data_IF_651230260728
#
_entry.id   IF_651230260728
#
_cell.length_a   1.000
_cell.length_b   1.000
_cell.length_c   1.000
_cell.angle_alpha   90.00
_cell.angle_beta   90.00
_cell.angle_gamma   90.00
#
_symmetry.space_group_name_H-M   'P 1'
#
loop_
_entity.id
_entity.type
_entity.pdbx_description
1 polymer ?
#
# COMPACT_ATOMS: atom_id res chain seq x y z
N UNK A 1 25.46 13.46 -23.23
CA UNK A 1 24.57 12.64 -22.17
C UNK A 1 22.90 12.99 -23.05
N UNK A 2 22.39 12.29 -22.79
CA UNK A 2 21.13 12.64 -23.75
C UNK A 2 20.13 11.95 -22.67
N UNK A 3 19.84 13.58 -23.01
CA UNK A 3 18.52 13.87 -22.13
C UNK A 3 17.31 13.33 -22.79
N UNK A 4 16.79 12.11 -22.38
CA UNK A 4 15.97 11.30 -23.08
C UNK A 4 14.73 11.98 -22.94
N UNK A 5 14.08 12.70 -24.20
CA UNK A 5 12.99 13.47 -24.98
C UNK A 5 11.45 13.28 -24.25
N UNK A 6 11.15 12.13 -23.26
CA UNK A 6 10.56 11.65 -22.41
C UNK A 6 10.38 12.28 -21.07
N UNK A 7 11.34 13.05 -20.31
CA UNK A 7 11.35 13.93 -19.11
C UNK A 7 10.61 14.36 -18.49
N UNK A 8 9.75 14.97 -19.38
CA UNK A 8 8.45 16.02 -18.99
C UNK A 8 7.47 14.68 -18.70
N UNK A 9 7.74 14.11 -19.65
CA UNK A 9 6.08 13.01 -19.81
C UNK A 9 6.49 12.16 -18.03
N UNK A 10 7.96 11.26 -17.80
CA UNK A 10 7.89 10.60 -16.65
C UNK A 10 7.83 11.11 -15.41
N UNK A 11 8.29 12.64 -15.42
CA UNK A 11 8.19 14.16 -14.39
C UNK A 11 6.38 14.36 -13.99
N UNK A 12 5.64 14.25 -15.14
CA UNK A 12 4.16 14.52 -15.12
C UNK A 12 3.66 13.50 -14.94
N UNK A 13 3.70 12.00 -14.83
CA UNK A 13 3.60 10.23 -14.77
C UNK A 13 3.69 10.51 -13.51
N UNK A 14 4.92 10.50 -12.98
CA UNK A 14 5.86 10.24 -11.63
C UNK A 14 4.91 10.67 -10.33
N UNK A 15 4.80 12.12 -10.86
CA UNK A 15 3.81 12.79 -9.89
C UNK A 15 2.40 12.81 -9.36
N UNK A 16 1.71 12.45 -11.37
CA UNK A 16 0.17 11.84 -10.82
C UNK A 16 0.37 10.55 -10.16
N UNK A 17 1.32 9.60 -10.46
CA UNK A 17 1.13 8.22 -9.87
C UNK A 17 1.11 8.60 -8.12
N UNK A 18 2.22 10.03 -7.71
CA UNK A 18 2.32 10.18 -6.08
C UNK A 18 1.08 10.80 -5.63
N UNK A 19 0.58 11.62 -6.33
CA UNK A 19 -0.82 12.74 -6.20
C UNK A 19 -1.77 11.39 -6.05
N UNK A 20 -2.03 10.56 -6.90
CA UNK A 20 -3.20 9.05 -6.64
C UNK A 20 -3.16 8.59 -5.49
N UNK A 21 -1.61 7.78 -5.33
CA UNK A 21 -1.41 6.99 -3.92
C UNK A 21 -1.40 8.02 -2.87
N UNK A 22 -1.21 9.80 -2.75
CA UNK A 22 -1.46 10.27 -1.40
C UNK A 22 -3.49 10.26 -0.90
N UNK A 23 -4.38 10.68 -2.51
CA UNK A 23 -5.00 10.51 -2.05
C UNK A 23 -6.10 9.28 -1.62
N UNK A 24 -5.57 8.37 -2.47
CA UNK A 24 -6.17 7.14 -2.16
C UNK A 24 -5.33 6.85 -0.76
N UNK A 25 -4.27 6.70 -0.09
CA UNK A 25 -4.06 6.88 1.09
C UNK A 25 -4.46 7.60 1.99
N UNK A 26 -4.71 8.60 2.03
CA UNK A 26 -6.07 9.27 3.20
C UNK A 26 -7.02 8.50 3.42
N UNK A 27 -7.96 7.59 2.29
CA UNK A 27 -8.80 7.02 2.57
C UNK A 27 -9.02 5.54 3.39
N UNK A 28 -7.80 4.80 3.42
CA UNK A 28 -7.07 4.20 4.14
C UNK A 28 -6.02 4.76 5.16
N UNK A 29 -6.44 5.75 5.76
CA UNK A 29 -5.40 6.77 7.09
C UNK A 29 -5.60 5.56 8.21
N UNK A 30 -4.13 5.12 8.42
CA UNK A 30 -3.99 4.04 9.11
C UNK A 30 -4.05 4.70 10.59
N UNK A 31 -4.02 5.79 11.00
CA UNK A 31 -3.92 6.85 12.11
C UNK A 31 -5.26 7.42 12.43
N UNK A 32 -6.19 7.83 11.40
CA UNK A 32 -7.06 8.62 11.45
C UNK A 32 -8.85 7.72 11.53
N UNK A 33 -8.43 6.92 9.67
CA UNK A 33 -9.46 6.25 9.57
C UNK A 33 -9.68 4.69 10.11
N UNK A 34 -9.14 4.35 9.28
CA UNK A 34 -8.85 2.46 10.10
C UNK A 34 -8.89 2.52 11.43
N UNK A 35 -8.57 2.99 12.46
CA UNK A 35 -8.98 2.27 13.61
C UNK A 35 -9.90 3.33 14.22
N UNK A 36 -10.43 3.93 13.54
CA UNK A 36 -12.42 4.70 13.83
C UNK A 36 -13.29 3.96 12.84
N UNK A 37 -12.87 3.30 12.01
CA UNK A 37 -13.56 2.33 11.55
C UNK A 37 -13.86 0.63 12.50
N UNK A 38 -12.54 0.56 12.77
CA UNK A 38 -12.45 -0.86 13.48
C UNK A 38 -13.05 -0.73 14.27
N UNK A 39 -13.10 0.63 15.45
CA UNK A 39 -14.15 0.82 16.95
C UNK A 39 -15.44 0.85 16.55
N UNK A 40 -16.30 1.16 15.52
CA UNK A 40 -17.50 0.90 14.99
C UNK A 40 -17.51 -0.78 15.11
N UNK A 41 -16.98 -1.73 14.61
CA UNK A 41 -17.32 -2.58 14.60
C UNK A 41 -16.43 -3.93 16.22
N UNK A 42 -15.41 -3.48 16.85
CA UNK A 42 -15.02 -4.18 17.89
C UNK A 42 -14.45 -3.05 18.87
N UNK A 43 -14.98 -3.04 20.70
CA UNK A 43 -14.32 -2.57 21.10
C UNK A 43 -12.92 -3.00 21.73
N UNK A 44 -12.50 -3.76 21.12
CA UNK A 44 -11.26 -4.50 21.88
C UNK A 44 -9.84 -3.72 21.43
N UNK A 45 -9.40 -2.90 22.54
CA UNK A 45 -8.55 -2.01 22.50
C UNK A 45 -6.92 -2.95 21.98
N UNK A 46 -6.97 -3.95 22.10
CA UNK A 46 -6.01 -4.57 21.52
C UNK A 46 -5.90 -5.17 20.33
N UNK A 47 -7.03 -5.39 19.36
CA UNK A 47 -7.03 -5.56 17.97
C UNK A 47 -7.10 -4.25 17.12
N UNK A 48 -6.94 -2.89 17.74
CA UNK A 48 -6.91 -1.64 17.22
C UNK A 48 -5.39 -1.45 17.47
N UNK A 49 -4.44 -1.76 18.81
CA UNK A 49 -3.20 -1.50 18.83
C UNK A 49 -2.26 -2.88 18.06
N UNK A 50 -2.81 -4.02 17.86
CA UNK A 50 -2.24 -4.94 16.59
C UNK A 50 -2.13 -4.28 15.22
N UNK A 51 -3.84 -3.22 14.79
CA UNK A 51 -3.16 -2.60 13.52
C UNK A 51 -2.19 -1.66 13.31
N UNK A 52 -2.00 -1.24 14.16
CA UNK A 52 -0.66 -0.20 14.62
C UNK A 52 0.83 -0.94 14.24
N UNK A 53 0.72 -2.18 14.78
CA UNK A 53 2.00 -2.91 15.20
C UNK A 53 2.41 -3.53 13.85
N UNK A 54 1.14 -3.85 13.36
CA UNK A 54 1.18 -4.76 11.56
C UNK A 54 1.19 -3.73 11.06
N UNK A 55 0.96 -2.57 10.59
CA UNK A 55 1.66 -1.54 9.57
C UNK A 55 3.04 -1.21 9.97
N UNK A 56 3.14 -0.78 11.14
CA UNK A 56 4.91 -0.23 10.92
C UNK A 56 5.66 -1.60 11.00
N UNK A 57 5.73 -3.10 10.96
CA UNK A 57 6.09 -4.22 10.49
C UNK A 57 5.89 -4.62 9.39
N UNK A 58 4.57 -3.81 8.52
CA UNK A 58 4.47 -3.98 7.20
C UNK A 58 5.20 -3.74 6.77
N UNK A 59 5.58 -2.02 6.76
CA UNK A 59 6.03 -1.19 5.84
C UNK A 59 7.62 -1.65 6.13
N UNK A 60 8.42 -1.93 7.21
CA UNK A 60 10.05 -1.78 7.46
C UNK A 60 10.23 -3.38 7.58
N UNK A 61 9.81 -4.15 7.69
CA UNK A 61 10.33 -5.50 7.36
C UNK A 61 10.59 -6.00 5.70
N UNK A 62 9.27 -5.89 5.06
CA UNK A 62 8.94 -5.90 3.63
C UNK A 62 10.27 -5.15 2.96
N UNK A 63 10.79 -3.89 3.48
CA UNK A 63 11.53 -2.75 2.51
C UNK A 63 12.88 -3.57 2.73
N UNK A 64 13.41 -4.37 3.96
CA UNK A 64 14.34 -4.71 4.17
C UNK A 64 14.88 -5.62 3.27
N UNK A 65 14.21 -6.54 3.04
CA UNK A 65 13.95 -8.00 2.09
C UNK A 65 13.86 -7.23 0.79
N UNK A 66 13.30 -6.10 0.40
CA UNK A 66 13.40 -5.88 -0.94
C UNK A 66 14.14 -5.51 -1.48
N UNK A 67 14.82 -4.20 -0.32
CA UNK A 67 16.26 -3.35 -0.65
C UNK A 67 17.42 -4.61 -1.14
N UNK A 68 17.55 -5.42 -0.60
CA UNK A 68 18.37 -6.61 -1.07
C UNK A 68 18.21 -7.45 -2.04
N UNK A 69 17.06 -8.07 -2.17
CA UNK A 69 16.33 -8.44 -3.65
C UNK A 69 16.81 -8.10 -5.07
N UNK A 70 16.40 -6.53 -4.73
CA UNK A 70 16.39 -5.70 -6.13
C UNK A 70 17.73 -5.04 -6.06
N UNK A 71 18.66 -5.00 -4.95
CA UNK A 71 20.30 -4.21 -5.66
C UNK A 71 20.46 -4.89 -6.73
N UNK A 72 20.34 -6.06 -6.92
CA UNK A 72 21.40 -6.92 -8.30
C UNK A 72 20.36 -7.15 -9.69
N UNK A 73 19.27 -6.65 -9.59
CA UNK A 73 18.05 -6.67 -10.76
C UNK A 73 18.15 -5.86 -11.39
N UNK A 74 18.59 -5.78 -12.66
CA UNK A 74 18.83 -4.63 -14.00
C UNK A 74 17.12 -4.43 -13.89
N UNK A 75 16.23 -5.24 -13.94
CA UNK A 75 14.72 -4.49 -14.45
C UNK A 75 14.00 -5.05 -13.29
N UNK A 76 13.69 -3.67 -12.68
CA UNK A 76 12.59 -3.34 -11.12
C UNK A 76 11.22 -3.08 -11.70
N UNK A 77 10.80 -2.44 -12.75
CA UNK A 77 9.23 -2.30 -13.17
C UNK A 77 8.26 -3.65 -13.05
N UNK A 78 8.91 -4.41 -13.29
CA UNK A 78 7.83 -5.63 -13.37
C UNK A 78 7.43 -6.23 -11.89
N UNK A 79 8.65 -6.46 -11.20
CA UNK A 79 8.51 -6.88 -9.67
C UNK A 79 7.49 -5.44 -9.41
N UNK A 80 8.15 -4.46 -9.24
CA UNK A 80 7.16 -3.28 -8.78
C UNK A 80 5.62 -3.42 -9.15
N UNK A 81 5.10 -3.71 -10.81
CA UNK A 81 3.89 -3.44 -10.77
C UNK A 81 3.40 -4.54 -10.11
N UNK A 82 3.35 -5.73 -10.13
CA UNK A 82 3.33 -7.61 -9.56
C UNK A 82 2.80 -6.89 -8.18
N UNK A 83 3.62 -6.03 -7.22
CA UNK A 83 3.62 -5.63 -5.89
C UNK A 83 2.29 -4.64 -5.79
N UNK A 84 2.58 -3.64 -6.27
CA UNK A 84 1.19 -2.52 -7.12
C UNK A 84 -0.07 -3.63 -7.04
N UNK A 85 -0.33 -4.60 -7.93
CA UNK A 85 -1.25 -5.42 -8.48
C UNK A 85 -1.28 -5.90 -7.01
N UNK A 86 -0.88 -6.98 -6.13
CA UNK A 86 -1.14 -7.13 -5.30
C UNK A 86 -1.70 -6.79 -4.12
N UNK A 87 -1.27 -5.53 -4.17
CA UNK A 87 -1.83 -5.18 -2.72
C UNK A 87 -2.93 -3.76 -2.98
N UNK A 88 -3.15 -3.61 -3.87
CA UNK A 88 -4.51 -2.98 -4.45
C UNK A 88 -6.36 -4.09 -4.75
N UNK A 89 -5.60 -5.43 -5.42
CA UNK A 89 -6.39 -6.56 -5.55
C UNK A 89 -7.19 -6.18 -4.38
N UNK A 90 -6.98 -6.41 -3.01
CA UNK A 90 -7.79 -6.87 -1.86
C UNK A 90 -9.21 -5.81 -1.25
N UNK A 91 -8.60 -4.17 -1.88
CA UNK A 91 -9.51 -3.31 -2.12
C UNK A 91 -11.08 -3.39 -2.92
N UNK A 92 -10.76 -4.09 -3.68
CA UNK A 92 -11.88 -4.14 -4.43
C UNK A 92 -13.13 -4.89 -3.93
N UNK A 93 -12.85 -6.21 -3.86
CA UNK A 93 -13.52 -7.16 -2.90
C UNK A 93 -13.82 -6.58 -1.48
N UNK A 94 -13.22 -6.00 -0.85
CA UNK A 94 -13.13 -5.40 0.39
C UNK A 94 -14.67 -4.41 0.10
N UNK A 95 -14.32 -3.37 -0.29
CA UNK A 95 -15.63 -2.50 -0.75
C UNK A 95 -17.26 -3.14 -0.91
N UNK A 96 -17.05 -4.07 -1.41
CA UNK A 96 -18.22 -4.88 -1.93
C UNK A 96 -18.75 -5.59 -0.61
N UNK A 97 -17.80 -6.11 0.46
CA UNK A 97 -17.79 -6.65 1.51
C UNK A 97 -18.39 -5.40 2.49
N UNK A 98 -17.81 -4.69 2.67
CA UNK A 98 -18.60 -3.44 3.50
C UNK A 98 -20.12 -3.28 3.40
N UNK A 99 -19.96 -2.99 1.86
CA UNK A 99 -21.62 -2.26 1.20
C UNK A 99 -22.54 -3.68 1.63
N UNK A 100 -22.15 -5.05 1.56
CA UNK A 100 -23.07 -5.71 1.83
C UNK A 100 -23.31 -6.33 3.06
N UNK A 101 -22.18 -6.30 4.09
CA UNK A 101 -21.96 -7.40 5.41
C UNK A 101 -21.95 -6.03 6.13
N UNK A 102 -22.08 -5.19 6.29
CA UNK A 102 -21.08 -4.16 7.85
C UNK A 102 -22.95 -4.19 8.58
N UNK A 103 -23.58 -4.47 8.66
CA UNK A 103 -24.92 -4.39 9.57
C UNK A 103 -25.26 -5.95 9.88
N UNK A 104 -24.64 -6.83 9.00
CA UNK A 104 -25.10 -8.31 9.00
C UNK A 104 -23.95 -9.25 9.70
N UNK A 105 -22.89 -9.11 9.70
CA UNK A 105 -21.67 -9.48 9.91
C UNK A 105 -20.86 -8.84 10.27
N UNK A 106 -20.45 -7.81 11.39
CA UNK A 106 -18.90 -7.04 11.80
C UNK A 106 -17.47 -8.14 11.89
N UNK A 107 -18.27 -9.37 12.17
CA UNK A 107 -16.92 -9.87 12.31
C UNK A 107 -16.14 -10.39 11.11
N UNK A 108 -17.10 -10.67 10.33
CA UNK A 108 -16.44 -10.74 8.82
C UNK A 108 -15.80 -9.38 8.58
N UNK A 109 -16.30 -8.29 8.62
CA UNK A 109 -16.05 -7.33 7.80
C UNK A 109 -14.86 -6.65 8.20
N UNK A 110 -14.86 -6.85 9.80
CA UNK A 110 -13.33 -6.43 10.26
C UNK A 110 -11.51 -7.56 10.05
N UNK A 111 -12.54 -9.03 9.75
CA UNK A 111 -11.53 -9.88 9.09
C UNK A 111 -10.70 -9.58 8.05
N UNK A 112 -12.15 -9.22 7.08
CA UNK A 112 -11.36 -8.33 5.78
C UNK A 112 -10.80 -7.53 5.71
N UNK A 113 -11.29 -6.09 6.47
CA UNK A 113 -10.36 -5.11 6.15
C UNK A 113 -8.71 -5.50 7.21
N UNK A 114 -8.68 -6.11 7.69
CA UNK A 114 -7.67 -6.78 8.83
C UNK A 114 -6.88 -7.29 7.39
N UNK A 115 -7.36 -8.75 7.14
CA UNK A 115 -6.51 -8.70 5.63
C UNK A 115 -6.04 -8.09 4.50
N UNK A 116 -7.17 -7.47 4.22
CA UNK A 116 -6.70 -6.38 2.60
C UNK A 116 -5.78 -5.17 3.59
N UNK A 117 -5.61 -5.04 4.65
CA UNK A 117 -4.84 -3.97 5.35
C UNK A 117 -3.29 -4.99 5.34
N UNK A 118 -2.84 -5.56 6.01
CA UNK A 118 -1.83 -6.95 6.01
C UNK A 118 -1.41 -6.43 4.58
N UNK A 119 -2.56 -7.10 3.55
CA UNK A 119 -1.05 -7.53 2.43
C UNK A 119 -0.89 -6.22 1.74
N UNK A 120 -1.95 -5.25 2.02
CA UNK A 120 -1.24 -3.45 1.55
C UNK A 120 0.18 -2.85 1.83
N UNK A 121 -0.28 -3.45 3.24
CA UNK A 121 0.97 -2.93 4.08
C UNK A 121 1.95 -3.61 3.68
N UNK A 122 2.60 -4.91 3.74
CA UNK A 122 3.58 -5.80 3.29
C UNK A 122 4.24 -5.11 1.59
N UNK A 123 3.10 -5.43 1.00
CA UNK A 123 3.23 -5.08 -0.35
C UNK A 123 4.03 -3.72 -0.97
N UNK A 124 2.74 -3.00 -0.44
CA UNK A 124 3.43 -1.37 -0.52
C UNK A 124 5.17 -1.19 0.16
N UNK A 125 5.28 -1.48 1.72
CA UNK A 125 7.25 -1.51 2.27
C UNK A 125 7.86 -2.15 0.86
N UNK A 126 7.72 -2.86 0.25
CA UNK A 126 8.45 -3.96 -0.74
C UNK A 126 8.40 -2.47 -2.09
N UNK A 127 7.16 -2.38 -2.38
CA UNK A 127 7.33 -1.69 -3.71
C UNK A 127 7.75 0.11 -3.82
N UNK A 128 7.72 0.94 -2.58
CA UNK A 128 8.31 1.71 -1.68
C UNK A 128 10.41 1.69 -2.67
N UNK A 129 10.76 0.78 -2.27
CA UNK A 129 12.05 0.51 -2.65
C UNK A 129 12.29 0.98 -4.26
N UNK A 130 11.94 0.14 -4.78
CA UNK A 130 11.85 -0.54 -6.42
C UNK A 130 11.11 1.54 -6.80
N UNK A 131 10.38 2.03 -6.40
CA UNK A 131 9.70 3.36 -6.56
C UNK A 131 10.69 4.38 -6.47
N UNK A 132 11.16 4.38 -5.38
CA UNK A 132 12.58 5.06 -5.32
C UNK A 132 13.46 5.38 -6.14
N UNK A 133 14.00 3.88 -6.89
CA UNK A 133 15.23 3.68 -7.59
C UNK A 133 14.84 4.37 -8.83
N UNK A 134 13.62 4.32 -9.33
CA UNK A 134 12.33 4.91 -10.99
C UNK A 134 12.94 6.15 -10.64
N UNK A 135 12.23 6.38 -9.75
CA UNK A 135 12.60 8.38 -9.63
C UNK A 135 13.64 8.72 -9.46
N UNK A 136 14.90 8.13 -9.15
CA UNK A 136 15.88 8.78 -8.69
C UNK A 136 16.57 8.28 -10.40
N UNK A 137 16.56 7.29 -11.13
CA UNK A 137 16.61 6.83 -12.31
C UNK A 137 16.11 8.09 -13.43
N UNK A 138 15.14 9.02 -13.14
CA UNK A 138 14.03 9.43 -14.15
C UNK A 138 14.51 11.29 -13.88
N UNK A 139 15.25 11.17 -12.36
CA UNK A 139 15.52 12.53 -12.18
C UNK A 139 17.03 13.04 -12.59
N UNK A 140 17.63 11.71 -12.84
CA UNK A 140 19.39 11.91 -12.70
C UNK A 140 19.63 12.29 -14.71
#
# INVERSE_FOLDING_TARGET
>A
MEKDSNTRWNFVALTLDAAFFVGAFAFVQPVAVLPVFVRTLTDSTVAIGALTAIQQAGWILPQLAAASFLQHRPRKMPFLMSLVIIGRLPFAPLAIIILLMAKSDPALVLAAVVTAYVIFCFTDGMTLVGWNDIVAKCIR
#
